data_IF_676226567222
#
_entry.id   IF_676226567222
#
_cell.length_a   1.000
_cell.length_b   1.000
_cell.length_c   1.000
_cell.angle_alpha   90.00
_cell.angle_beta   90.00
_cell.angle_gamma   90.00
#
_symmetry.space_group_name_H-M   'P 1'
#
loop_
_entity.id
_entity.type
_entity.pdbx_description
1 polymer ?
#
# COMPACT_ATOMS: atom_id res chain seq x y z
N UNK A 1 -2.86 2.74 -13.16
CA UNK A 1 -2.83 4.15 -12.96
C UNK A 1 -2.57 4.09 -10.70
N UNK A 2 -1.62 5.07 -10.65
CA UNK A 2 -1.02 5.36 -9.56
C UNK A 2 -1.55 6.22 -8.40
N UNK A 3 -1.58 6.47 -7.37
CA UNK A 3 -2.36 7.85 -6.59
C UNK A 3 -1.27 9.12 -6.84
N UNK A 4 -0.12 9.28 -7.47
CA UNK A 4 1.13 9.77 -7.66
C UNK A 4 1.22 10.40 -6.42
N UNK A 5 1.70 9.80 -5.16
CA UNK A 5 2.49 10.26 -3.99
C UNK A 5 3.38 9.63 -3.74
N UNK A 6 4.36 8.82 -5.00
CA UNK A 6 5.84 8.58 -5.49
C UNK A 6 6.85 9.51 -5.12
N UNK A 7 8.30 9.09 -4.92
CA UNK A 7 8.98 10.55 -5.04
C UNK A 7 9.08 11.25 -6.22
N UNK A 8 9.31 12.10 -5.97
CA UNK A 8 8.79 13.22 -7.13
C UNK A 8 7.29 12.99 -7.82
N UNK A 9 6.35 12.32 -7.78
CA UNK A 9 5.31 12.37 -8.29
C UNK A 9 4.25 13.70 -8.12
N UNK A 10 3.08 13.79 -8.97
CA UNK A 10 2.44 14.93 -8.97
C UNK A 10 1.45 15.76 -7.55
N UNK A 11 1.57 14.52 -7.13
CA UNK A 11 0.55 14.89 -5.70
C UNK A 11 1.80 14.47 -4.38
N UNK A 12 2.91 14.55 -4.50
CA UNK A 12 3.89 14.21 -3.48
C UNK A 12 4.04 15.57 -2.48
N UNK A 13 3.74 16.77 -3.40
CA UNK A 13 3.92 18.42 -2.89
C UNK A 13 2.93 18.67 -1.66
N UNK A 14 1.77 17.98 -2.53
CA UNK A 14 0.76 18.57 -1.56
C UNK A 14 0.17 17.63 -0.46
N UNK A 15 0.56 16.36 -0.48
CA UNK A 15 -0.33 15.14 -0.09
C UNK A 15 0.99 14.69 0.71
N UNK A 16 2.39 15.15 0.76
CA UNK A 16 3.60 14.20 1.06
C UNK A 16 3.62 13.39 0.24
N UNK A 17 5.15 12.20 0.37
CA UNK A 17 5.47 11.31 -0.12
C UNK A 17 4.73 9.72 0.46
N UNK A 18 4.52 8.86 0.04
CA UNK A 18 3.70 8.08 0.33
C UNK A 18 4.39 7.02 1.32
N UNK A 19 4.29 6.65 2.15
CA UNK A 19 5.20 5.78 2.97
C UNK A 19 5.50 4.12 2.50
N UNK A 20 4.18 3.97 1.47
CA UNK A 20 4.41 2.72 0.65
C UNK A 20 5.28 2.77 -0.36
N UNK A 21 5.44 4.43 -0.64
CA UNK A 21 6.70 4.27 -2.09
C UNK A 21 8.27 3.81 -1.42
N UNK A 22 8.55 4.03 0.09
CA UNK A 22 9.46 4.26 0.75
C UNK A 22 9.77 2.93 1.82
N UNK A 23 8.99 1.98 2.00
CA UNK A 23 8.83 0.77 2.86
C UNK A 23 9.40 -0.12 1.94
N UNK A 24 10.83 0.21 2.28
CA UNK A 24 12.12 -0.84 2.08
C UNK A 24 11.73 -2.19 2.24
N UNK A 25 11.35 -2.44 3.57
CA UNK A 25 10.71 -3.68 4.04
C UNK A 25 9.91 -4.96 3.10
N UNK A 26 9.06 -3.99 2.26
CA UNK A 26 8.03 -4.12 1.25
C UNK A 26 8.34 -5.03 -0.19
N UNK A 27 9.83 -4.48 -0.19
CA UNK A 27 9.98 -4.83 -1.19
C UNK A 27 10.02 -5.93 -2.50
N UNK A 28 10.13 -6.21 -3.67
CA UNK A 28 9.90 -7.57 -4.20
C UNK A 28 8.49 -7.92 -3.91
N UNK A 29 7.46 -7.48 -2.85
CA UNK A 29 6.45 -7.91 -2.63
C UNK A 29 5.28 -7.98 -4.09
N UNK A 30 4.34 -8.85 -4.41
CA UNK A 30 3.94 -8.74 -5.68
C UNK A 30 4.35 -7.97 -6.83
N UNK A 31 5.88 -8.52 -6.58
CA UNK A 31 7.07 -8.34 -7.68
C UNK A 31 6.91 -6.98 -8.08
N UNK A 32 6.49 -5.92 -7.10
CA UNK A 32 6.57 -4.64 -6.94
C UNK A 32 8.01 -3.90 -6.05
N UNK A 33 8.38 -2.55 -6.16
CA UNK A 33 9.12 -1.66 -5.82
C UNK A 33 8.78 -1.33 -4.24
N UNK A 34 9.34 -1.39 -3.44
CA UNK A 34 8.81 -1.10 -1.97
C UNK A 34 7.56 -1.57 -1.54
N UNK A 35 7.10 -1.20 -0.86
CA UNK A 35 5.27 -1.45 -0.84
C UNK A 35 4.17 -0.76 -1.73
N UNK A 36 4.97 -0.65 -2.93
CA UNK A 36 3.76 -0.07 -4.29
C UNK A 36 3.03 -0.89 -4.37
N UNK A 37 2.86 -2.22 -4.84
CA UNK A 37 2.03 -3.13 -5.34
C UNK A 37 1.43 -3.65 -4.19
N UNK A 38 1.27 -3.01 -2.65
CA UNK A 38 0.78 -4.01 -1.51
C UNK A 38 1.03 -2.84 -0.29
N UNK A 39 -0.03 -1.80 -1.40
CA UNK A 39 -0.01 0.02 -1.20
C UNK A 39 -1.37 -0.31 0.41
N UNK A 40 -2.25 -0.75 -0.12
CA UNK A 40 -3.22 -1.42 1.04
C UNK A 40 -3.17 -2.17 2.12
N UNK A 41 -1.89 -2.59 2.25
CA UNK A 41 -1.68 -3.51 3.50
C UNK A 41 -0.72 -2.54 4.53
N UNK A 42 -0.48 -1.45 4.25
CA UNK A 42 0.70 -0.23 4.74
C UNK A 42 -0.33 0.64 5.57
N UNK A 43 -0.31 0.59 6.82
CA UNK A 43 -0.97 1.44 8.11
C UNK A 43 -0.50 3.11 7.34
N UNK A 44 -1.69 3.74 7.24
CA UNK A 44 -1.09 5.29 7.27
C UNK A 44 -0.77 5.77 5.86
N UNK A 45 -0.79 4.69 4.94
CA UNK A 45 -0.40 5.03 3.46
C UNK A 45 -1.98 5.39 2.91
N UNK A 46 -2.70 5.92 3.21
CA UNK A 46 -4.15 6.34 2.93
C UNK A 46 -4.23 7.47 1.92
N UNK A 47 -4.61 6.89 0.84
CA UNK A 47 -4.76 7.37 -0.66
C UNK A 47 -5.73 8.49 -0.71
N UNK A 48 -5.67 9.70 -0.15
CA UNK A 48 -6.61 10.79 0.51
C UNK A 48 -7.41 11.17 -0.33
N UNK A 49 -7.45 10.61 -1.67
CA UNK A 49 -8.19 11.04 -2.69
C UNK A 49 -9.91 11.13 -2.66
N UNK A 50 -10.18 10.23 -1.95
CA UNK A 50 -11.87 9.57 -1.57
C UNK A 50 -11.99 10.16 -0.15
N UNK A 51 -11.07 10.80 0.76
CA UNK A 51 -12.07 10.84 1.94
C UNK A 51 -12.80 12.54 2.29
N UNK A 52 -12.91 13.42 1.28
CA UNK A 52 -13.67 14.22 1.60
C UNK A 52 -14.97 14.46 1.59
N UNK A 53 -15.65 12.80 1.29
CA UNK A 53 -16.85 13.30 1.49
C UNK A 53 -17.54 11.60 2.33
N UNK A 54 -16.81 10.72 2.83
CA UNK A 54 -17.71 9.66 3.67
C UNK A 54 -16.60 9.11 4.54
N UNK A 55 -17.01 9.66 5.79
CA UNK A 55 -16.36 9.08 7.25
C UNK A 55 -16.37 7.86 7.24
N UNK A 56 -15.90 7.28 6.49
CA UNK A 56 -15.34 5.62 6.42
C UNK A 56 -13.81 5.46 6.36
N UNK A 57 -13.38 4.57 7.32
CA UNK A 57 -12.14 4.03 7.67
C UNK A 57 -11.35 3.63 6.42
N UNK A 58 -9.77 3.98 6.45
CA UNK A 58 -9.12 4.19 5.38
C UNK A 58 -8.56 2.72 4.61
N UNK A 59 -8.73 1.49 5.25
CA UNK A 59 -8.93 0.01 4.69
C UNK A 59 -10.09 0.12 3.56
N UNK A 60 -11.48 0.30 3.68
CA UNK A 60 -12.19 0.24 2.89
C UNK A 60 -12.54 0.93 1.88
N UNK A 61 -11.57 1.72 1.78
CA UNK A 61 -11.63 3.03 0.30
C UNK A 61 -10.22 2.34 -0.79
N UNK A 62 -9.34 1.36 -0.22
CA UNK A 62 -8.16 1.06 -0.56
C UNK A 62 -8.38 -0.24 -1.65
N UNK A 63 -9.54 -1.33 -1.08
CA UNK A 63 -10.15 -2.49 -1.33
C UNK A 63 -10.97 -2.63 -2.50
N UNK A 64 -10.93 -0.60 -2.49
CA UNK A 64 -11.88 -0.32 -4.02
C UNK A 64 -11.26 0.74 -4.90
N UNK A 65 -9.87 0.88 -4.70
CA UNK A 65 -8.77 1.24 -5.86
C UNK A 65 -8.62 0.54 -7.00
N UNK A 66 -8.48 0.89 -8.10
CA UNK A 66 -8.53 0.85 -9.32
C UNK A 66 -7.03 0.24 -9.22
N UNK A 67 -6.33 0.61 -8.64
CA UNK A 67 -4.50 -0.09 -8.38
C UNK A 67 -4.83 -1.14 -7.70
N UNK A 68 -5.59 -1.11 -6.79
CA UNK A 68 -5.44 -2.84 -6.11
C UNK A 68 -6.51 -3.45 -6.88
N UNK A 69 -7.14 -3.44 -7.29
CA UNK A 69 -8.49 -3.74 -8.24
C UNK A 69 -7.42 -4.77 -9.11
N UNK A 70 -6.34 -3.80 -10.22
CA UNK A 70 -5.77 -3.98 -11.25
C UNK A 70 -4.50 -5.01 -10.60
N UNK A 71 -3.63 -5.13 -9.49
CA UNK A 71 -2.65 -5.84 -9.01
C UNK A 71 -3.35 -7.01 -8.90
N UNK A 72 -4.57 -6.86 -7.90
CA UNK A 72 -5.81 -8.18 -7.66
C UNK A 72 -5.92 -8.92 -9.13
N UNK A 73 -6.14 -8.77 -10.28
CA UNK A 73 -6.49 -9.27 -11.30
C UNK A 73 -5.23 -9.76 -12.07
N UNK A 74 -3.96 -9.16 -11.39
CA UNK A 74 -2.59 -9.84 -12.53
C UNK A 74 -2.65 -11.29 -11.68
N UNK A 75 -2.11 -10.75 -9.53
CA UNK A 75 -1.92 -11.55 -9.07
C UNK A 75 -2.09 -12.90 -8.25
N UNK A 76 -2.11 -14.29 -8.42
CA UNK A 76 -3.05 -15.09 -8.66
C UNK A 76 -3.32 -15.03 -6.40
N UNK A 77 -4.10 -16.32 -6.31
CA UNK A 77 -4.47 -16.56 -4.60
C UNK A 77 -3.64 -16.55 -3.90
N UNK A 78 -2.72 -17.48 -4.57
CA UNK A 78 -1.49 -17.88 -3.73
C UNK A 78 -0.59 -17.04 -3.65
N UNK A 79 0.03 -16.10 -4.79
CA UNK A 79 0.51 -14.86 -4.66
C UNK A 79 0.28 -13.82 -3.45
N UNK A 80 -1.22 -13.74 -3.24
CA UNK A 80 -1.77 -12.74 -2.66
C UNK A 80 -1.71 -13.84 -1.14
N UNK A 81 -1.67 -14.64 -0.56
CA UNK A 81 -1.65 -15.33 0.53
C UNK A 81 0.01 -15.23 0.91
N UNK A 82 0.68 -15.49 0.00
CA UNK A 82 2.23 -15.43 0.36
C UNK A 82 2.55 -14.21 0.34
N UNK A 83 2.12 -12.86 -0.15
CA UNK A 83 2.79 -11.45 0.40
C UNK A 83 1.86 -11.22 1.61
N UNK A 84 0.74 -11.32 1.86
CA UNK A 84 0.31 -11.53 3.31
C UNK A 84 1.36 -12.31 4.30
N UNK A 85 1.41 -13.08 3.99
CA UNK A 85 2.39 -14.35 4.94
C UNK A 85 3.59 -13.54 5.23
N UNK A 86 4.54 -12.86 3.97
CA UNK A 86 5.67 -12.24 4.08
C UNK A 86 5.52 -10.98 4.84
N UNK A 87 5.08 -10.07 4.31
CA UNK A 87 4.73 -9.04 5.49
C UNK A 87 4.30 -9.15 6.85
N UNK A 88 3.30 -10.11 7.18
CA UNK A 88 3.71 -10.28 8.44
C UNK A 88 4.15 -11.30 9.19
N UNK A 89 5.32 -11.71 8.86
CA UNK A 89 6.55 -12.33 9.24
C UNK A 89 7.54 -11.09 9.66
N UNK A 90 7.56 -9.85 8.56
CA UNK A 90 8.45 -9.34 8.77
C UNK A 90 8.13 -8.20 9.82
N UNK A 91 6.82 -7.67 10.16
CA UNK A 91 5.98 -7.04 11.51
C UNK A 91 6.48 -7.96 12.56
N UNK A 92 6.33 -8.60 12.48
CA UNK A 92 6.50 -9.75 13.94
C UNK A 92 8.11 -9.41 13.98
N UNK A 93 8.83 -8.57 13.56
CA UNK A 93 10.38 -8.62 14.79
C UNK A 93 10.84 -7.02 14.51
N UNK A 94 9.36 -6.51 13.99
CA UNK A 94 9.78 -4.86 14.39
C UNK A 94 9.05 -4.45 15.66
N UNK A 95 8.05 -5.28 15.82
CA UNK A 95 7.34 -5.05 17.01
C UNK A 95 7.68 -5.35 18.91
N UNK A 96 8.93 -4.72 18.56
CA UNK A 96 9.78 -4.95 19.94
C UNK A 96 10.28 -3.39 20.74
N UNK A 97 9.07 -2.69 20.35
CA UNK A 97 9.55 -1.24 20.62
C UNK A 97 8.00 -0.90 21.23
N UNK A 98 7.92 -0.48 22.21
CA UNK A 98 6.18 0.41 22.94
C UNK A 98 7.47 1.86 23.16
#
# INVERSE_FOLDING_TARGET
MGCGREPGGARAEEFGVCPAATMVSADGLNDGVNGGRVCWLIEDSGCRMVLEKIGRGCMSSCMRCEFHLHVKSEESVLDLCNTIGRYLTEISQADAVC
#
